data_IF_198273136364
#
_entry.id   IF_198273136364
#
_cell.length_a   1.000
_cell.length_b   1.000
_cell.length_c   1.000
_cell.angle_alpha   90.00
_cell.angle_beta   90.00
_cell.angle_gamma   90.00
#
_symmetry.space_group_name_H-M   'P 1'
#
loop_
_entity.id
_entity.type
_entity.pdbx_description
1 polymer ?
#
# COMPACT_ATOMS: atom_id res chain seq x y z
N UNK A 1 5.42 -21.34 9.78
CA UNK A 1 4.01 -20.48 9.89
C UNK A 1 4.47 -19.06 9.46
N UNK A 2 3.65 -17.95 8.54
CA UNK A 2 3.98 -17.10 8.13
C UNK A 2 2.67 -16.01 9.30
N UNK A 3 3.69 -14.99 9.09
CA UNK A 3 2.50 -13.58 9.70
C UNK A 3 1.93 -12.65 8.66
N UNK A 4 2.28 -13.34 7.67
CA UNK A 4 2.28 -12.05 5.98
C UNK A 4 1.32 -12.79 4.88
N UNK A 5 0.69 -12.42 3.76
CA UNK A 5 0.76 -12.38 2.73
C UNK A 5 1.17 -12.03 2.11
N UNK A 6 1.92 -12.30 1.11
CA UNK A 6 2.77 -11.90 -0.48
C UNK A 6 2.61 -12.26 -1.26
N UNK A 7 2.70 -11.39 -2.72
CA UNK A 7 2.81 -11.42 -3.91
C UNK A 7 3.57 -10.53 -4.47
N UNK A 8 4.63 -10.97 -5.06
CA UNK A 8 5.38 -10.37 -6.63
C UNK A 8 4.70 -9.60 -8.16
N UNK A 9 4.70 -9.04 -8.21
CA UNK A 9 4.19 -8.82 -9.92
C UNK A 9 4.86 -8.41 -10.61
N UNK A 10 5.35 -8.25 -11.68
CA UNK A 10 6.17 -7.99 -12.95
C UNK A 10 5.69 -6.80 -13.69
N UNK A 11 5.37 -5.57 -12.66
CA UNK A 11 5.06 -4.08 -12.70
C UNK A 11 5.59 -3.16 -12.19
N UNK A 12 5.45 -2.15 -12.89
CA UNK A 12 6.17 -0.86 -12.57
C UNK A 12 5.25 -0.27 -11.03
N UNK A 13 5.45 0.09 -10.18
CA UNK A 13 5.23 0.44 -8.69
C UNK A 13 3.95 1.54 -8.79
N UNK A 14 3.31 2.32 -9.74
CA UNK A 14 2.44 3.29 -9.84
C UNK A 14 1.12 2.35 -10.49
N UNK A 15 1.42 1.39 -11.54
CA UNK A 15 0.42 0.84 -11.85
C UNK A 15 -0.11 -0.65 -11.01
N UNK A 16 1.03 -1.08 -10.65
CA UNK A 16 0.62 -1.84 -8.93
C UNK A 16 -0.18 -1.05 -8.12
N UNK A 17 -0.22 -0.20 -7.84
CA UNK A 17 -0.75 0.19 -6.46
C UNK A 17 -2.25 0.93 -7.16
N UNK A 18 -2.21 1.52 -9.04
CA UNK A 18 -3.98 1.46 -9.64
C UNK A 18 -4.47 0.05 -8.87
N UNK A 19 -4.02 -0.58 -9.41
CA UNK A 19 -4.32 -2.61 -9.61
C UNK A 19 -4.71 -2.81 -8.23
N UNK A 20 -4.09 -2.41 -7.02
CA UNK A 20 -4.40 -3.07 -5.78
C UNK A 20 -5.67 -2.00 -5.14
N UNK A 21 -5.51 -0.76 -5.39
CA UNK A 21 -6.58 -0.02 -4.41
C UNK A 21 -7.81 -0.15 -5.84
N UNK A 22 -8.06 -0.42 -6.94
CA UNK A 22 -9.22 -0.94 -7.60
C UNK A 22 -9.93 -2.09 -7.39
N UNK A 23 -8.69 -3.24 -6.61
CA UNK A 23 -9.28 -4.45 -6.44
C UNK A 23 -9.77 -4.49 -5.24
N UNK A 24 -9.42 -3.90 -4.47
CA UNK A 24 -9.56 -3.66 -3.26
C UNK A 24 -10.92 -2.77 -3.28
N UNK A 25 -11.75 -1.82 -3.95
CA UNK A 25 -13.04 -1.19 -3.90
C UNK A 25 -13.84 -2.32 -4.77
N UNK A 26 -13.48 -3.24 -5.74
CA UNK A 26 -14.19 -4.27 -5.84
C UNK A 26 -14.72 -5.30 -4.68
N UNK A 27 -14.21 -5.67 -3.73
CA UNK A 27 -14.74 -6.27 -2.87
C UNK A 27 -14.81 -5.37 -1.75
N UNK A 28 -15.53 -3.90 -2.10
CA UNK A 28 -16.18 -3.75 -0.60
C UNK A 28 -15.07 -2.77 0.50
N UNK A 29 -13.55 -3.25 0.05
CA UNK A 29 -12.52 -2.16 1.01
C UNK A 29 -12.57 -0.93 0.70
N UNK A 30 -12.54 0.55 1.09
CA UNK A 30 -12.02 2.13 0.54
C UNK A 30 -10.84 1.89 1.63
N UNK A 31 -9.52 2.68 0.69
CA UNK A 31 -8.56 3.03 1.50
C UNK A 31 -9.10 3.94 2.22
N UNK A 32 -8.51 4.49 3.46
CA UNK A 32 -8.77 5.18 4.20
C UNK A 32 -7.13 5.96 4.93
N UNK A 33 -6.56 5.64 4.76
CA UNK A 33 -5.18 6.45 5.11
C UNK A 33 -4.23 5.45 3.82
N UNK A 34 -2.88 6.88 4.04
CA UNK A 34 -1.94 6.40 2.93
C UNK A 34 -0.90 7.10 3.59
N UNK A 35 0.27 6.31 3.18
CA UNK A 35 1.91 6.39 4.03
C UNK A 35 2.84 6.44 3.02
N UNK A 36 3.52 7.13 2.35
CA UNK A 36 4.57 7.57 1.76
C UNK A 36 5.30 7.54 2.58
N UNK A 37 6.35 6.06 2.82
CA UNK A 37 7.46 5.38 3.63
C UNK A 37 8.78 6.41 2.82
N UNK A 38 8.87 6.30 1.62
CA UNK A 38 9.84 6.77 1.08
C UNK A 38 10.58 8.65 1.18
N UNK A 39 8.82 9.21 1.36
CA UNK A 39 8.73 10.61 1.43
C UNK A 39 9.15 11.15 2.50
N UNK A 40 8.58 10.31 3.66
CA UNK A 40 8.63 10.07 5.36
C UNK A 40 10.34 10.10 5.72
N UNK A 41 10.90 8.96 5.39
CA UNK A 41 12.11 8.35 5.62
C UNK A 41 13.05 9.41 5.00
N UNK A 42 12.71 9.97 4.18
CA UNK A 42 13.79 11.22 3.24
C UNK A 42 13.46 12.51 4.07
N UNK A 43 11.95 12.89 4.76
CA UNK A 43 11.99 14.44 5.23
C UNK A 43 12.83 14.32 6.35
N UNK A 44 12.88 12.85 7.36
CA UNK A 44 12.68 13.05 8.52
C UNK A 44 14.28 12.87 9.07
N UNK A 45 14.98 12.00 8.03
CA UNK A 45 15.84 11.25 8.35
C UNK A 45 17.39 11.61 7.00
N UNK A 46 16.70 11.96 6.25
CA UNK A 46 17.57 12.24 5.10
C UNK A 46 18.31 10.90 4.29
N UNK A 47 17.35 9.91 4.52
CA UNK A 47 18.41 8.56 4.09
C UNK A 47 17.13 8.69 2.45
N UNK A 48 18.17 7.79 1.57
CA UNK A 48 17.64 7.37 0.20
C UNK A 48 16.61 5.90 0.37
N UNK A 49 15.36 6.09 0.33
CA UNK A 49 14.79 4.97 0.51
C UNK A 49 13.89 4.43 -1.07
N UNK A 50 13.83 2.61 -1.17
CA UNK A 50 13.05 2.52 -2.03
C UNK A 50 12.29 2.78 -2.25
N UNK A 51 10.69 2.85 -3.03
CA UNK A 51 9.37 3.29 -3.53
C UNK A 51 8.53 2.27 -2.36
N UNK A 52 7.86 2.72 -1.66
CA UNK A 52 7.66 1.78 0.02
C UNK A 52 6.22 2.98 0.12
N UNK A 53 4.95 2.43 0.07
CA UNK A 53 3.78 2.73 0.27
C UNK A 53 2.88 2.22 1.58
N UNK A 54 2.41 2.41 2.39
CA UNK A 54 1.48 1.47 3.01
C UNK A 54 -0.05 2.27 3.09
N UNK A 55 -0.58 1.43 2.60
CA UNK A 55 -2.36 1.41 2.59
C UNK A 55 -3.37 1.37 4.07
N UNK A 56 -3.92 1.99 4.57
CA UNK A 56 -4.74 1.56 5.31
C UNK A 56 -6.15 0.96 4.98
N UNK A 57 -6.44 -0.30 4.80
CA UNK A 57 -7.87 -0.26 3.93
C UNK A 57 -9.08 -0.83 5.24
N UNK A 58 -10.08 -0.40 4.49
CA UNK A 58 -11.11 -0.91 5.69
C UNK A 58 -12.17 -1.45 5.15
N UNK A 59 -13.14 -2.34 5.19
CA UNK A 59 -14.49 -2.25 4.73
C UNK A 59 -15.53 -2.26 6.24
N UNK A 60 -16.36 -1.60 5.69
CA UNK A 60 -17.45 -1.00 7.20
C UNK A 60 -18.01 -2.24 7.53
N UNK A 61 -18.66 -3.26 6.61
CA UNK A 61 -19.32 -4.36 7.42
C UNK A 61 -18.47 -5.35 7.80
N UNK A 62 -17.56 -5.52 8.12
CA UNK A 62 -16.69 -6.17 8.67
C UNK A 62 -16.07 -5.29 9.93
N UNK A 63 -15.87 -4.13 10.26
CA UNK A 63 -15.18 -3.56 11.33
C UNK A 63 -16.43 -2.96 12.21
#
# INVERSE_FOLDING_TARGET
MSYYNSKVLNSNFEKVEVQVRESLHKVGFGILTEIDIQQKLNEKLAVEFHKYKILGACNPKFA
#
